data_IF_823474372088
#
_entry.id   IF_823474372088
#
_cell.length_a   1.000
_cell.length_b   1.000
_cell.length_c   1.000
_cell.angle_alpha   90.00
_cell.angle_beta   90.00
_cell.angle_gamma   90.00
#
_symmetry.space_group_name_H-M   'P 1'
#
loop_
_entity.id
_entity.type
_entity.pdbx_description
1 polymer ?
#
# COMPACT_ATOMS: atom_id res chain seq x y z
N UNK A 1 -19.44 -5.79 14.12
CA UNK A 1 -18.75 -6.40 14.43
C UNK A 1 -17.82 -7.08 14.27
N UNK A 2 -18.24 -8.05 13.20
CA UNK A 2 -17.15 -8.54 12.45
C UNK A 2 -16.59 -8.35 11.37
N UNK A 3 -17.09 -6.87 10.86
CA UNK A 3 -16.56 -5.84 9.81
C UNK A 3 -15.09 -5.14 10.35
N UNK A 4 -15.27 -4.52 11.27
CA UNK A 4 -14.45 -4.09 11.99
C UNK A 4 -12.98 -4.49 12.63
N UNK A 5 -13.41 -6.23 12.86
CA UNK A 5 -12.02 -7.24 13.32
C UNK A 5 -11.45 -7.02 11.96
N UNK A 6 -12.08 -7.54 10.61
CA UNK A 6 -11.52 -7.52 9.52
C UNK A 6 -11.03 -6.36 9.31
N UNK A 7 -11.43 -5.04 9.41
CA UNK A 7 -10.58 -3.81 8.91
C UNK A 7 -9.02 -3.43 9.26
N UNK A 8 -9.17 -4.21 10.94
CA UNK A 8 -7.71 -3.99 11.53
C UNK A 8 -7.13 -5.21 11.36
N UNK A 9 -7.21 -6.13 11.41
CA UNK A 9 -6.13 -7.29 10.71
C UNK A 9 -5.80 -6.96 9.09
N UNK A 10 -6.40 -6.59 8.08
CA UNK A 10 -6.08 -6.16 6.66
C UNK A 10 -5.48 -4.74 6.65
N UNK A 11 -5.71 -3.61 6.96
CA UNK A 11 -5.14 -2.32 6.91
C UNK A 11 -4.51 -1.87 8.33
N UNK A 12 -3.92 -0.66 8.17
CA UNK A 12 -2.75 -0.37 9.00
C UNK A 12 -3.82 0.97 9.67
N UNK A 13 -3.65 1.21 11.07
CA UNK A 13 -4.91 2.17 11.73
C UNK A 13 -4.34 3.19 11.28
N UNK A 14 -3.52 3.86 11.26
CA UNK A 14 -2.99 4.84 10.90
C UNK A 14 -2.98 5.36 9.63
N UNK A 15 -2.59 5.36 8.28
CA UNK A 15 -2.70 5.58 7.28
C UNK A 15 -3.97 5.07 6.14
N UNK A 16 -4.44 4.07 6.96
CA UNK A 16 -5.77 3.14 6.34
C UNK A 16 -4.80 2.19 5.07
N UNK A 17 -3.99 2.46 4.58
CA UNK A 17 -3.14 1.15 3.57
C UNK A 17 -3.46 0.03 3.77
N UNK A 18 -3.59 -1.15 2.91
CA UNK A 18 -3.50 -2.54 3.21
C UNK A 18 -2.20 -2.36 3.99
N UNK A 19 -2.14 -3.55 5.27
CA UNK A 19 -1.19 -3.56 6.00
C UNK A 19 0.19 -4.83 5.20
N UNK A 20 0.61 -5.24 6.02
CA UNK A 20 1.79 -6.36 5.42
C UNK A 20 1.06 -7.70 5.42
N UNK A 21 -0.10 -7.77 5.82
CA UNK A 21 -0.94 -9.32 5.79
C UNK A 21 -1.79 -9.05 4.51
N UNK A 22 -2.18 -7.61 4.35
CA UNK A 22 -3.08 -7.68 2.87
C UNK A 22 -2.24 -7.70 1.89
N UNK A 23 -0.96 -7.21 1.68
CA UNK A 23 -0.44 -7.34 0.92
C UNK A 23 0.84 -8.17 0.51
N UNK A 24 1.01 -9.31 1.04
CA UNK A 24 1.56 -10.36 0.88
C UNK A 24 -0.03 -11.28 -0.19
N UNK A 25 -0.77 -11.50 0.56
CA UNK A 25 -2.57 -12.00 -0.08
C UNK A 25 -2.57 -11.37 -1.94
N UNK A 26 -2.64 -9.92 -1.72
CA UNK A 26 -2.40 -9.54 -2.85
C UNK A 26 -1.13 -9.49 -3.73
N UNK A 27 -0.15 -9.48 -3.47
CA UNK A 27 1.19 -9.94 -3.80
C UNK A 27 0.70 -11.35 -4.70
N UNK A 28 0.77 -12.40 -4.19
CA UNK A 28 0.27 -13.78 -4.41
C UNK A 28 -0.94 -13.68 -5.58
N UNK A 29 -1.94 -13.10 -5.43
CA UNK A 29 -2.62 -12.99 -6.43
C UNK A 29 -2.49 -12.71 -7.63
N UNK A 30 -1.27 -11.33 -7.51
CA UNK A 30 -0.59 -10.91 -8.66
C UNK A 30 0.05 -11.85 -9.74
N UNK A 31 0.57 -12.06 -9.12
CA UNK A 31 2.04 -13.43 -9.33
C UNK A 31 0.76 -14.40 -9.78
N UNK A 32 -0.07 -14.79 -9.24
CA UNK A 32 -0.71 -16.30 -10.08
C UNK A 32 -1.33 -16.06 -11.20
N UNK A 33 -2.04 -14.65 -11.57
CA UNK A 33 -2.84 -13.85 -12.56
C UNK A 33 -1.49 -13.62 -14.02
N UNK A 34 -0.63 -13.00 -13.74
CA UNK A 34 0.95 -12.79 -14.01
C UNK A 34 1.55 -14.17 -15.00
N UNK A 35 1.74 -15.60 -14.22
CA UNK A 35 1.55 -16.99 -14.53
C UNK A 35 1.03 -17.14 -15.48
N UNK A 36 -0.54 -16.71 -15.17
CA UNK A 36 -1.40 -17.34 -16.64
C UNK A 36 -1.68 -16.45 -17.66
N UNK A 37 -1.41 -15.07 -17.54
CA UNK A 37 -1.78 -14.12 -18.42
C UNK A 37 -0.51 -14.15 -19.32
N UNK A 38 0.90 -14.42 -19.12
CA UNK A 38 1.99 -13.95 -19.46
C UNK A 38 2.49 -12.95 -19.06
N UNK A 39 2.20 -11.80 -18.21
CA UNK A 39 2.21 -10.45 -17.86
C UNK A 39 3.27 -10.83 -16.60
N UNK A 40 3.71 -9.56 -16.26
CA UNK A 40 4.86 -9.30 -15.81
C UNK A 40 4.14 -8.69 -14.25
N UNK A 41 4.51 -8.60 -13.14
CA UNK A 41 4.63 -8.00 -11.83
C UNK A 41 5.59 -6.79 -11.39
N UNK A 42 5.27 -6.13 -11.12
CA UNK A 42 6.78 -5.06 -10.20
C UNK A 42 6.48 -4.45 -9.18
N UNK A 43 6.88 -4.90 -8.33
CA UNK A 43 7.06 -4.10 -7.02
C UNK A 43 8.16 -3.42 -6.28
N UNK A 44 7.69 -2.30 -5.90
CA UNK A 44 8.56 -1.60 -5.21
C UNK A 44 8.34 -1.76 -3.56
N UNK A 45 9.53 -1.18 -3.29
CA UNK A 45 10.09 -1.15 -2.13
C UNK A 45 10.29 0.19 -1.68
N UNK A 46 9.76 0.81 -0.73
CA UNK A 46 10.02 2.31 -0.62
C UNK A 46 10.08 2.51 1.28
N UNK A 47 11.33 3.04 1.24
CA UNK A 47 11.66 3.56 2.93
C UNK A 47 12.05 5.13 2.56
N UNK A 48 11.48 5.37 4.06
CA UNK A 48 11.39 7.28 4.01
C UNK A 48 13.00 7.23 5.00
N UNK A 49 13.78 8.03 3.96
CA UNK A 49 15.04 8.76 4.59
C UNK A 49 14.59 9.67 5.68
N UNK A 50 15.75 9.07 6.60
CA UNK A 50 15.55 10.06 7.75
C UNK A 50 14.32 10.11 8.53
N UNK A 51 13.79 9.05 8.46
CA UNK A 51 11.55 9.27 9.38
C UNK A 51 12.49 9.75 10.78
N UNK A 52 13.52 8.66 11.35
CA UNK A 52 13.47 8.68 13.05
C UNK A 52 14.39 10.03 12.80
N UNK A 53 14.65 10.98 12.39
CA UNK A 53 15.28 12.20 12.93
C UNK A 53 13.65 13.41 13.06
N UNK A 54 12.80 12.85 12.21
CA UNK A 54 11.56 13.34 12.16
C UNK A 54 11.11 13.18 13.52
N UNK A 55 10.87 11.98 13.59
CA UNK A 55 10.65 11.79 15.24
C UNK A 55 11.31 12.79 16.03
N UNK A 56 12.39 12.15 16.40
CA UNK A 56 13.38 12.74 17.41
C UNK A 56 13.53 14.52 17.63
N UNK A 57 12.92 14.79 16.16
CA UNK A 57 13.21 16.20 16.27
C UNK A 57 11.70 17.27 16.83
N UNK A 58 10.59 16.19 15.84
CA UNK A 58 9.52 17.02 16.01
C UNK A 58 8.62 16.27 16.92
N UNK A 59 9.08 15.30 17.09
CA UNK A 59 7.96 14.56 18.39
C UNK A 59 7.21 13.44 16.66
N UNK A 60 6.82 12.61 17.30
CA UNK A 60 6.14 11.09 16.70
C UNK A 60 4.34 11.32 16.30
N UNK A 61 3.59 12.85 16.76
CA UNK A 61 2.95 13.12 15.84
C UNK A 61 2.87 13.79 14.14
N UNK A 62 4.26 14.32 14.30
CA UNK A 62 4.58 14.84 13.43
C UNK A 62 5.10 14.03 12.71
N UNK A 63 5.76 12.44 12.94
CA UNK A 63 6.26 11.50 12.03
C UNK A 63 4.82 10.86 11.31
N UNK A 64 3.71 10.78 12.05
CA UNK A 64 2.07 10.18 12.22
C UNK A 64 1.73 10.94 10.74
N UNK A 65 1.93 12.78 11.04
CA UNK A 65 1.20 13.41 10.31
C UNK A 65 1.89 13.22 8.76
N UNK A 66 3.46 12.48 8.43
CA UNK A 66 4.02 12.67 7.44
C UNK A 66 4.03 11.39 7.32
N UNK A 67 3.89 10.29 7.55
CA UNK A 67 3.31 9.03 7.48
C UNK A 67 1.84 9.08 6.15
N UNK A 68 0.77 9.77 6.85
CA UNK A 68 0.18 9.99 6.12
C UNK A 68 -0.24 10.72 4.98
N UNK A 69 0.44 11.51 5.25
CA UNK A 69 0.98 12.69 3.90
C UNK A 69 1.61 11.27 3.00
N UNK A 70 2.32 11.40 2.82
CA UNK A 70 3.13 10.16 2.28
C UNK A 70 2.20 9.09 1.77
N UNK A 71 1.32 8.30 2.19
CA UNK A 71 0.20 7.11 2.00
C UNK A 71 -0.83 7.72 1.18
N UNK A 72 -1.04 9.22 1.35
CA UNK A 72 -1.94 10.15 0.08
C UNK A 72 -1.07 9.99 -1.00
N UNK A 73 -0.13 10.83 -0.52
CA UNK A 73 0.84 10.93 -2.39
C UNK A 73 1.15 9.56 -3.16
N UNK A 74 1.59 8.43 -2.38
CA UNK A 74 1.65 7.46 -3.06
C UNK A 74 0.39 7.02 -3.52
N UNK A 75 -0.46 6.54 -3.18
CA UNK A 75 -2.19 6.06 -3.28
C UNK A 75 -2.45 6.96 -4.63
N UNK A 76 -2.27 8.47 -4.58
CA UNK A 76 -2.46 9.65 -5.97
C UNK A 76 -1.57 9.40 -6.85
N UNK A 77 -0.05 9.17 -6.74
CA UNK A 77 0.13 8.80 -8.08
C UNK A 77 0.05 7.11 -8.51
N UNK A 78 -0.35 6.55 -7.83
CA UNK A 78 -0.39 5.20 -8.35
C UNK A 78 -2.05 5.17 -9.15
N UNK A 79 -2.89 5.72 -9.16
CA UNK A 79 -3.95 6.06 -9.73
C UNK A 79 -4.26 7.16 -10.51
N UNK A 80 -3.54 6.73 -11.81
CA UNK A 80 -3.51 7.07 -13.48
C UNK A 80 -4.95 6.05 -13.90
N UNK A 81 -6.29 6.79 -13.63
CA UNK A 81 -7.22 6.44 -14.74
C UNK A 81 -8.33 6.51 -13.34
N UNK A 82 -9.34 7.56 -14.34
CA UNK A 82 -11.01 8.24 -13.61
C UNK A 82 -11.54 7.17 -13.67
N UNK A 83 -11.61 5.94 -13.93
CA UNK A 83 -12.53 4.71 -14.52
C UNK A 83 -12.60 3.59 -13.33
N UNK A 84 -11.88 3.71 -12.70
CA UNK A 84 -12.38 2.39 -11.07
C UNK A 84 -13.11 3.13 -10.02
N UNK A 85 -13.85 3.41 -10.02
CA UNK A 85 -15.29 3.80 -9.54
C UNK A 85 -15.91 2.27 -8.81
N UNK A 86 -14.93 1.43 -8.06
CA UNK A 86 -15.61 0.62 -7.70
C UNK A 86 -14.51 0.18 -6.44
N UNK A 87 -15.43 -0.79 -5.42
CA UNK A 87 -14.49 -0.77 -4.41
C UNK A 87 -12.84 -1.61 -4.69
N UNK A 88 -11.78 -1.17 -4.14
CA UNK A 88 -10.55 -1.47 -4.60
C UNK A 88 -10.64 -3.47 -4.40
N UNK A 89 -10.51 -3.87 -5.11
CA UNK A 89 -11.05 -5.35 -5.06
C UNK A 89 -10.69 -6.23 -6.19
N UNK A 90 -10.76 -5.29 -7.48
CA UNK A 90 -9.56 -5.90 -8.43
C UNK A 90 -8.37 -5.86 -8.29
N UNK A 91 -7.89 -7.37 -8.42
CA UNK A 91 -6.44 -7.64 -8.10
C UNK A 91 -5.45 -6.89 -9.51
N UNK A 92 -5.99 -6.11 -10.04
CA UNK A 92 -5.20 -6.13 -11.55
C UNK A 92 -5.11 -4.43 -11.46
N UNK A 93 -5.20 -3.67 -10.41
CA UNK A 93 -5.13 -2.15 -10.51
C UNK A 93 -3.34 -2.18 -9.43
N UNK A 94 -2.54 -0.78 -9.62
CA UNK A 94 -1.70 -0.55 -9.05
C UNK A 94 -1.89 -0.38 -7.22
N UNK A 95 -1.62 -1.02 -6.82
CA UNK A 95 -1.60 -1.07 -5.05
C UNK A 95 -0.23 -0.40 -3.98
N UNK A 96 -1.16 0.26 -3.22
CA UNK A 96 -0.04 0.64 -2.19
C UNK A 96 -0.42 -0.16 -0.65
N UNK A 97 0.41 -0.01 -0.09
CA UNK A 97 0.58 -0.94 1.09
C UNK A 97 1.41 -0.01 2.06
N UNK A 98 1.37 -0.12 3.28
CA UNK A 98 2.65 -0.23 4.37
C UNK A 98 2.32 -1.17 5.51
N UNK A 99 3.77 -1.56 5.29
CA UNK A 99 4.47 -2.75 6.14
C UNK A 99 4.74 -2.14 7.49
N UNK A 100 4.56 -1.64 8.10
CA UNK A 100 5.43 -0.97 9.14
C UNK A 100 6.30 0.02 9.50
N UNK A 101 6.68 0.72 10.31
CA UNK A 101 7.45 2.35 10.29
C UNK A 101 6.85 3.17 9.34
N UNK A 102 8.20 2.64 8.73
CA UNK A 102 8.55 4.14 7.57
C UNK A 102 8.06 3.15 6.08
N UNK A 103 8.00 2.03 5.89
CA UNK A 103 8.34 0.98 4.81
C UNK A 103 6.83 0.80 4.20
N UNK A 104 7.08 1.07 2.97
CA UNK A 104 5.53 1.41 1.97
C UNK A 104 6.24 0.57 0.85
N UNK A 105 5.21 0.19 0.38
CA UNK A 105 5.12 -1.00 -0.90
C UNK A 105 4.14 -0.41 -2.06
N UNK A 106 4.79 -1.03 -2.97
CA UNK A 106 3.75 -0.66 -4.49
C UNK A 106 3.54 -1.60 -5.10
N UNK A 107 2.28 -2.14 -5.79
CA UNK A 107 2.72 -3.54 -6.77
C UNK A 107 1.75 -2.50 -7.93
N UNK A 108 2.53 -3.07 -9.16
CA UNK A 108 1.79 -3.00 -10.43
C UNK A 108 1.67 -4.27 -11.54
N UNK A 109 0.43 -4.62 -10.98
CA UNK A 109 0.23 -6.50 -12.28
C UNK A 109 0.54 -5.70 -13.69
N UNK A 110 0.41 -6.81 -14.42
CA UNK A 110 0.02 -6.42 -15.69
C UNK A 110 0.53 -6.03 -16.92
N UNK A 111 2.31 -5.85 -16.04
CA UNK A 111 3.02 -5.13 -17.39
C UNK A 111 3.51 -6.47 -18.63
N UNK A 112 3.60 -5.56 -19.32
CA UNK A 112 3.87 -6.28 -20.96
C UNK A 112 5.24 -6.23 -21.32
#
# INVERSE_FOLDING_TARGET
>A
MLEQVKSLAYYDSLTGLPNRLSYKERLARALEHARRSGKLVAAFFIDLDHFSRINDTLGHEAGDQLLQQVALRLRASCRDREDEVGPAHDALAPDVARLGGDEFTVIIPGLT
#
